data_IF_826815330987
#
_entry.id   IF_826815330987
#
_cell.length_a   1.000
_cell.length_b   1.000
_cell.length_c   1.000
_cell.angle_alpha   90.00
_cell.angle_beta   90.00
_cell.angle_gamma   90.00
#
_symmetry.space_group_name_H-M   'P 1'
#
loop_
_entity.id
_entity.type
_entity.pdbx_description
1 polymer ?
#
# COMPACT_ATOMS: atom_id res chain seq x y z
N UNK A 1 22.43 -17.99 0.55
CA UNK A 1 22.35 -19.53 -0.54
C UNK A 1 21.71 -19.20 -1.14
N UNK A 2 20.71 -19.84 -0.68
CA UNK A 2 19.30 -19.99 -1.91
C UNK A 2 19.23 -18.56 -2.97
N UNK A 3 19.31 -17.34 -2.02
CA UNK A 3 19.30 -15.80 -2.57
C UNK A 3 20.55 -15.11 -3.72
N UNK A 4 21.69 -15.85 -3.04
CA UNK A 4 23.21 -15.85 -3.79
C UNK A 4 23.32 -16.44 -4.98
N UNK A 5 22.71 -17.83 -5.15
CA UNK A 5 23.08 -18.54 -6.37
C UNK A 5 22.40 -18.16 -7.61
N UNK A 6 23.62 -17.44 -8.91
CA UNK A 6 22.91 -16.87 -9.38
C UNK A 6 22.30 -18.19 -11.21
N UNK A 7 22.62 -19.44 -10.42
CA UNK A 7 21.79 -20.44 -11.68
C UNK A 7 20.11 -20.87 -10.98
N UNK A 8 19.94 -20.02 -9.52
CA UNK A 8 18.64 -20.27 -9.43
C UNK A 8 17.86 -19.12 -9.46
N UNK A 9 17.08 -19.42 -10.74
CA UNK A 9 16.03 -18.17 -11.07
C UNK A 9 14.90 -18.20 -10.42
N UNK A 10 15.06 -17.10 -9.44
CA UNK A 10 13.86 -16.75 -8.86
C UNK A 10 12.69 -16.11 -9.88
N UNK A 11 11.53 -16.27 -9.31
CA UNK A 11 10.41 -15.09 -9.53
C UNK A 11 10.85 -13.96 -9.92
N UNK A 12 10.82 -13.17 -11.06
CA UNK A 12 11.30 -11.81 -11.63
C UNK A 12 10.73 -10.70 -10.91
N UNK A 13 11.37 -9.71 -10.37
CA UNK A 13 10.66 -8.25 -9.88
C UNK A 13 11.17 -6.75 -10.92
N UNK A 14 10.70 -6.04 -10.59
CA UNK A 14 11.46 -4.47 -11.18
C UNK A 14 12.78 -4.42 -10.86
N UNK A 15 13.74 -3.85 -11.89
CA UNK A 15 15.12 -3.36 -11.94
C UNK A 15 16.08 -4.76 -11.70
N UNK A 16 15.52 -5.96 -12.54
CA UNK A 16 16.62 -7.10 -12.00
C UNK A 16 16.34 -7.72 -11.27
N UNK A 17 15.74 -7.38 -10.16
CA UNK A 17 15.99 -7.88 -8.85
C UNK A 17 14.58 -9.80 -9.14
N UNK A 18 15.05 -10.78 -7.86
CA UNK A 18 14.55 -11.79 -8.28
C UNK A 18 13.96 -12.02 -6.61
N UNK A 19 13.02 -12.70 -6.33
CA UNK A 19 12.37 -13.31 -5.52
C UNK A 19 12.46 -14.92 -5.46
N UNK A 20 13.68 -15.51 -4.73
CA UNK A 20 14.12 -17.00 -4.73
C UNK A 20 13.44 -17.62 -3.51
N UNK A 21 13.23 -16.76 -2.11
CA UNK A 21 13.36 -17.37 -1.19
C UNK A 21 12.19 -16.78 -0.36
N UNK A 22 11.72 -17.33 0.67
CA UNK A 22 10.69 -16.35 2.11
C UNK A 22 10.89 -17.45 3.07
N UNK A 23 10.74 -17.20 4.17
CA UNK A 23 11.63 -17.96 5.60
C UNK A 23 11.21 -17.36 6.71
N UNK A 24 10.07 -18.16 7.35
CA UNK A 24 9.55 -18.15 8.85
C UNK A 24 10.10 -19.00 9.48
N UNK A 25 11.00 -18.82 10.26
CA UNK A 25 11.31 -19.84 11.32
C UNK A 25 12.14 -21.23 10.58
N UNK A 26 11.79 -21.98 10.74
CA UNK A 26 12.08 -23.18 9.78
C UNK A 26 11.18 -23.80 8.45
N UNK A 27 10.30 -22.83 8.56
CA UNK A 27 8.94 -22.98 7.34
C UNK A 27 9.61 -22.09 6.26
N UNK A 28 10.32 -22.71 5.33
CA UNK A 28 11.03 -22.28 4.30
C UNK A 28 9.89 -22.39 2.49
N UNK A 29 10.06 -21.42 1.90
CA UNK A 29 9.91 -21.34 0.74
C UNK A 29 10.83 -20.73 -0.56
N UNK A 30 10.62 -21.75 -1.62
CA UNK A 30 11.19 -21.28 -2.65
C UNK A 30 10.73 -21.09 -3.75
N UNK A 31 11.36 -20.39 -4.59
CA UNK A 31 10.32 -20.10 -5.67
C UNK A 31 11.34 -20.22 -7.34
N UNK A 32 11.29 -21.10 -7.88
CA UNK A 32 12.33 -21.61 -8.95
C UNK A 32 11.79 -21.70 -10.56
N UNK A 33 12.42 -20.75 -11.69
CA UNK A 33 11.79 -21.10 -12.53
C UNK A 33 12.06 -23.15 -13.24
N UNK A 34 10.82 -23.57 -13.75
CA UNK A 34 10.96 -24.95 -14.24
C UNK A 34 12.00 -25.26 -15.68
N UNK A 35 13.48 -25.22 -14.90
CA UNK A 35 14.54 -25.45 -15.75
C UNK A 35 15.17 -26.31 -14.97
N UNK A 36 15.85 -27.59 -16.10
CA UNK A 36 16.33 -28.68 -15.05
C UNK A 36 17.87 -28.20 -14.30
N UNK A 37 18.40 -26.88 -14.80
CA UNK A 37 19.67 -26.08 -14.12
C UNK A 37 19.02 -24.99 -13.16
N UNK A 38 17.86 -24.93 -12.97
CA UNK A 38 17.42 -23.75 -11.52
C UNK A 38 17.25 -24.73 -10.60
N UNK A 39 16.24 -26.15 -11.13
CA UNK A 39 15.57 -27.02 -9.95
C UNK A 39 17.14 -27.65 -9.42
N UNK A 40 18.19 -27.91 -9.93
CA UNK A 40 19.08 -28.84 -9.75
C UNK A 40 19.77 -27.63 -8.84
N UNK A 41 19.82 -26.22 -9.21
CA UNK A 41 20.95 -24.99 -8.04
C UNK A 41 20.06 -25.38 -6.51
N UNK A 42 18.88 -25.26 -6.92
CA UNK A 42 17.49 -25.38 -5.47
C UNK A 42 18.55 -26.48 -4.75
N UNK A 43 18.17 -27.90 -5.02
CA UNK A 43 18.62 -28.92 -4.55
C UNK A 43 19.89 -29.05 -4.12
N UNK A 44 21.05 -28.33 -4.73
CA UNK A 44 22.49 -28.26 -4.49
C UNK A 44 22.71 -27.70 -3.05
N UNK A 45 21.80 -26.29 -3.38
CA UNK A 45 21.73 -25.13 -2.36
C UNK A 45 21.40 -26.06 -0.61
N UNK A 46 20.74 -26.62 -1.19
CA UNK A 46 19.81 -27.60 0.06
C UNK A 46 20.63 -28.56 0.74
N UNK A 47 21.19 -29.69 0.12
CA UNK A 47 22.33 -30.44 0.45
C UNK A 47 23.63 -29.59 0.97
N UNK A 48 23.92 -28.64 0.63
CA UNK A 48 24.96 -27.61 1.01
C UNK A 48 24.46 -27.44 2.33
N UNK A 49 23.54 -27.04 2.40
CA UNK A 49 22.72 -26.06 3.88
C UNK A 49 22.44 -27.73 5.15
N UNK A 50 22.52 -28.53 4.60
CA UNK A 50 22.39 -29.36 4.75
C UNK A 50 23.21 -30.01 5.65
N UNK A 51 24.30 -30.14 4.93
CA UNK A 51 26.19 -30.55 5.34
C UNK A 51 26.65 -29.66 6.27
N UNK A 52 26.32 -28.27 6.03
CA UNK A 52 27.29 -27.62 7.09
C UNK A 52 26.42 -27.21 7.96
N UNK A 53 24.79 -27.44 8.14
CA UNK A 53 24.17 -26.42 9.45
C UNK A 53 23.62 -27.52 10.11
N UNK A 54 24.17 -28.74 9.78
CA UNK A 54 23.61 -29.58 10.89
C UNK A 54 22.38 -30.15 11.06
N UNK A 55 21.51 -29.97 10.10
CA UNK A 55 20.04 -29.44 10.30
C UNK A 55 19.37 -30.30 9.01
N UNK A 56 18.73 -31.23 8.89
CA UNK A 56 18.12 -31.82 7.47
C UNK A 56 16.97 -31.85 7.06
N UNK A 57 16.42 -31.30 5.72
CA UNK A 57 15.19 -31.03 5.27
C UNK A 57 14.44 -32.35 5.40
N UNK A 58 13.19 -32.04 5.95
CA UNK A 58 12.11 -32.78 6.22
C UNK A 58 11.22 -32.77 4.77
N UNK A 59 11.87 -33.85 3.52
CA UNK A 59 11.53 -34.32 2.47
C UNK A 59 9.88 -34.63 2.40
N UNK A 60 9.32 -35.23 3.24
CA UNK A 60 7.81 -35.91 3.34
C UNK A 60 6.90 -34.76 4.10
N UNK A 61 7.62 -33.36 5.15
CA UNK A 61 6.37 -32.07 4.88
C UNK A 61 6.77 -31.10 3.99
N UNK A 62 7.82 -31.23 3.17
CA UNK A 62 8.45 -30.62 1.83
C UNK A 62 7.06 -30.78 0.41
N UNK A 63 6.45 -29.59 -0.02
CA UNK A 63 5.93 -30.09 -1.09
C UNK A 63 6.10 -29.21 -2.30
N UNK A 64 6.40 -29.67 -3.92
CA UNK A 64 6.60 -28.96 -4.74
C UNK A 64 5.36 -28.20 -5.49
N UNK A 65 4.78 -26.87 -5.11
CA UNK A 65 3.54 -26.77 -6.54
C UNK A 65 3.93 -26.11 -7.76
N UNK A 66 3.53 -26.94 -8.72
CA UNK A 66 4.04 -26.69 -10.41
C UNK A 66 2.48 -26.37 -10.64
N UNK A 67 2.76 -25.27 -11.78
CA UNK A 67 1.40 -25.03 -12.85
C UNK A 67 1.14 -26.18 -13.67
N UNK A 68 1.81 -26.98 -13.97
CA UNK A 68 2.01 -27.82 -14.88
C UNK A 68 2.49 -29.40 -14.21
N UNK A 69 1.91 -30.48 -13.87
CA UNK A 69 2.39 -31.93 -13.56
C UNK A 69 3.49 -32.17 -14.41
N UNK A 70 3.97 -32.49 -15.73
CA UNK A 70 4.84 -32.14 -16.54
C UNK A 70 5.98 -32.07 -15.77
N UNK A 71 5.89 -30.87 -15.68
CA UNK A 71 7.09 -30.75 -14.45
C UNK A 71 8.10 -31.70 -13.34
N UNK A 72 6.91 -32.41 -12.57
CA UNK A 72 6.82 -33.16 -11.73
C UNK A 72 8.09 -34.14 -11.41
N UNK A 73 8.87 -34.29 -12.73
CA UNK A 73 10.22 -35.14 -12.84
C UNK A 73 10.97 -34.64 -12.61
N UNK A 74 11.52 -32.66 -12.12
CA UNK A 74 12.17 -32.07 -11.60
C UNK A 74 12.37 -31.98 -10.47
N UNK A 75 11.45 -32.47 -9.68
CA UNK A 75 11.24 -32.15 -8.48
C UNK A 75 11.55 -33.48 -7.62
N UNK A 76 12.82 -34.16 -7.79
CA UNK A 76 12.85 -35.62 -7.44
C UNK A 76 12.90 -35.79 -6.02
N UNK A 77 12.30 -36.68 -5.16
CA UNK A 77 12.25 -36.71 -3.31
C UNK A 77 11.19 -35.97 -2.97
N UNK A 78 10.76 -35.03 -3.44
CA UNK A 78 9.72 -33.89 -3.01
C UNK A 78 8.19 -34.44 -4.12
N UNK A 79 7.32 -34.21 -2.50
CA UNK A 79 6.19 -34.75 -3.00
C UNK A 79 5.35 -33.04 -3.88
N UNK A 80 4.76 -33.78 -5.08
CA UNK A 80 4.43 -32.95 -6.33
C UNK A 80 3.01 -32.41 -6.70
N UNK A 81 2.54 -31.72 -6.46
CA UNK A 81 1.03 -31.16 -7.14
C UNK A 81 0.81 -29.69 -7.15
N UNK A 82 -0.35 -30.17 -7.91
CA UNK A 82 -0.73 -28.48 -8.95
C UNK A 82 -0.53 -27.48 -7.88
N UNK A 83 -0.48 -26.35 -8.48
CA UNK A 83 -0.81 -24.90 -7.86
C UNK A 83 -2.14 -24.90 -7.44
N UNK A 84 -2.98 -25.61 -8.34
CA UNK A 84 -4.60 -25.17 -7.92
C UNK A 84 -4.86 -26.30 -6.53
N UNK A 85 -4.10 -27.16 -6.23
CA UNK A 85 -4.29 -28.22 -5.29
C UNK A 85 -4.09 -27.48 -3.64
N UNK A 86 -5.03 -27.54 -3.11
CA UNK A 86 -4.91 -26.86 -1.55
C UNK A 86 -3.72 -27.73 -0.46
N UNK A 87 -2.98 -26.20 -0.37
CA UNK A 87 -1.69 -26.87 0.91
C UNK A 87 -1.76 -25.81 1.89
N UNK A 88 -1.35 -26.00 2.80
CA UNK A 88 -1.08 -25.35 4.48
C UNK A 88 0.43 -24.83 3.98
N UNK A 89 -0.01 -23.64 4.25
CA UNK A 89 1.67 -22.69 4.90
C UNK A 89 1.07 -21.64 5.54
N UNK A 90 2.09 -21.67 6.51
CA UNK A 90 1.85 -20.71 7.40
C UNK A 90 0.42 -20.68 8.31
N UNK A 91 -0.53 -21.93 8.21
CA UNK A 91 -1.81 -21.95 9.08
C UNK A 91 -2.81 -21.36 8.06
N UNK A 92 -2.38 -20.84 6.65
CA UNK A 92 -3.55 -20.27 5.77
C UNK A 92 -3.80 -21.96 4.80
N UNK A 93 -4.55 -21.61 4.13
CA UNK A 93 -5.26 -22.69 3.11
C UNK A 93 -4.85 -22.07 1.93
N UNK A 94 -3.60 -22.25 0.78
CA UNK A 94 -3.27 -22.00 -0.50
C UNK A 94 -3.68 -23.13 -1.56
N UNK A 95 -4.74 -22.38 -2.47
CA UNK A 95 -4.69 -20.98 -2.49
C UNK A 95 -6.49 -20.93 -2.36
N UNK A 96 -6.70 -21.76 -1.95
CA UNK A 96 -8.62 -21.73 -1.16
C UNK A 96 -8.82 -20.34 -0.67
N UNK A 97 -7.98 -20.37 0.59
CA UNK A 97 -8.34 -19.45 1.57
C UNK A 97 -8.42 -17.86 0.91
N UNK A 98 -7.43 -17.74 -0.19
CA UNK A 98 -7.49 -16.33 -0.71
C UNK A 98 -8.58 -16.06 -2.08
N UNK A 99 -9.10 -17.60 -2.11
CA UNK A 99 -10.16 -17.32 -3.60
C UNK A 99 -11.48 -17.69 -2.73
N UNK A 100 -11.82 -18.67 -1.95
CA UNK A 100 -13.30 -18.77 -1.89
C UNK A 100 -13.40 -18.54 -0.03
N UNK A 101 -12.27 -18.24 0.65
CA UNK A 101 -12.24 -18.42 1.90
C UNK A 101 -12.82 -19.31 2.89
N UNK A 102 -12.68 -20.80 2.24
CA UNK A 102 -13.17 -21.74 3.17
C UNK A 102 -12.48 -22.06 4.57
N UNK A 103 -11.70 -21.64 4.91
CA UNK A 103 -10.41 -21.66 5.95
C UNK A 103 -11.16 -20.66 6.74
N UNK A 104 -11.59 -19.71 6.38
CA UNK A 104 -12.26 -19.44 7.51
C UNK A 104 -13.64 -19.14 8.28
N UNK A 105 -14.25 -20.05 8.13
CA UNK A 105 -15.76 -21.08 8.25
C UNK A 105 -14.92 -22.49 9.34
N UNK A 106 -14.11 -22.98 8.83
CA UNK A 106 -13.52 -23.77 10.27
C UNK A 106 -13.04 -22.90 11.40
N UNK A 107 -12.27 -22.03 10.94
CA UNK A 107 -11.80 -21.05 11.84
C UNK A 107 -12.81 -20.39 12.54
N UNK A 108 -14.32 -19.76 12.17
CA UNK A 108 -14.98 -18.97 12.77
C UNK A 108 -16.19 -20.59 13.37
N UNK A 109 -16.02 -21.87 13.44
CA UNK A 109 -15.89 -22.53 14.21
C UNK A 109 -15.29 -23.14 15.26
N UNK A 110 -14.18 -23.16 14.99
CA UNK A 110 -12.75 -23.21 16.23
C UNK A 110 -13.48 -21.84 17.58
N UNK A 111 -13.67 -20.56 17.21
CA UNK A 111 -14.28 -19.52 17.55
C UNK A 111 -14.99 -19.67 18.18
N UNK A 112 -16.26 -20.38 18.16
CA UNK A 112 -17.14 -20.74 18.74
C UNK A 112 -17.38 -21.54 19.72
N UNK A 113 -16.61 -22.62 19.39
CA UNK A 113 -16.07 -23.72 20.21
C UNK A 113 -15.42 -23.50 21.13
N UNK A 114 -14.83 -22.12 21.07
CA UNK A 114 -13.55 -21.40 22.15
C UNK A 114 -14.75 -20.99 23.13
N UNK A 115 -15.51 -19.84 22.55
CA UNK A 115 -16.72 -19.53 23.12
C UNK A 115 -17.36 -20.55 24.13
N UNK A 116 -17.65 -21.67 23.98
CA UNK A 116 -18.68 -22.55 24.47
C UNK A 116 -17.44 -22.93 26.13
N UNK A 117 -16.38 -23.39 25.40
CA UNK A 117 -15.37 -23.57 26.69
C UNK A 117 -14.99 -22.20 27.39
N UNK A 118 -15.27 -20.97 27.16
CA UNK A 118 -15.11 -20.14 28.15
C UNK A 118 -16.74 -19.62 28.96
N UNK A 119 -17.35 -20.63 28.66
CA UNK A 119 -19.02 -20.34 28.79
C UNK A 119 -19.10 -21.58 30.31
N UNK A 120 -18.02 -22.31 30.31
CA UNK A 120 -17.66 -23.53 31.25
C UNK A 120 -17.12 -22.72 32.65
N UNK A 121 -16.55 -21.57 32.35
CA UNK A 121 -15.76 -20.98 33.33
C UNK A 121 -17.15 -20.25 34.62
N UNK A 122 -16.82 -20.37 36.03
CA UNK A 122 -17.58 -19.95 36.63
C UNK A 122 -17.36 -18.47 36.34
N UNK A 123 -18.99 -17.56 36.69
CA UNK A 123 -19.00 -16.41 37.12
C UNK A 123 -18.61 -14.96 36.45
N UNK A 124 -18.51 -15.75 34.67
CA UNK A 124 -18.25 -14.10 33.82
C UNK A 124 -19.50 -13.16 33.59
N UNK A 125 -19.58 -12.16 34.44
CA UNK A 125 -21.03 -11.47 33.57
C UNK A 125 -20.86 -10.75 32.37
N UNK A 126 -22.02 -10.19 32.61
CA UNK A 126 -22.36 -9.96 30.50
C UNK A 126 -21.17 -8.89 30.38
N UNK A 127 -19.95 -7.74 30.74
CA UNK A 127 -18.53 -7.33 30.69
C UNK A 127 -17.81 -8.11 30.64
N UNK A 128 -17.49 -9.05 31.17
CA UNK A 128 -16.61 -10.42 31.42
C UNK A 128 -17.07 -11.40 30.06
N UNK A 129 -18.08 -11.38 29.76
CA UNK A 129 -18.39 -12.57 28.69
C UNK A 129 -18.07 -11.72 27.65
N UNK A 130 -18.25 -10.37 27.65
CA UNK A 130 -17.45 -9.46 26.22
C UNK A 130 -16.24 -9.93 26.06
N UNK A 131 -15.45 -9.18 27.20
CA UNK A 131 -14.25 -9.15 27.44
C UNK A 131 -13.34 -10.57 26.34
N UNK A 132 -14.15 -11.97 26.99
CA UNK A 132 -13.71 -12.79 27.14
C UNK A 132 -14.03 -13.88 25.49
N UNK A 133 -15.27 -12.95 24.84
CA UNK A 133 -15.53 -13.08 23.41
C UNK A 133 -14.31 -12.14 22.42
N UNK A 134 -14.50 -11.00 22.92
CA UNK A 134 -13.29 -10.37 22.10
C UNK A 134 -11.84 -11.39 21.96
N UNK A 135 -11.37 -11.34 23.37
CA UNK A 135 -9.73 -11.62 23.54
C UNK A 135 -9.48 -13.20 22.98
N UNK A 136 -10.58 -14.47 23.54
CA UNK A 136 -10.32 -15.75 23.36
C UNK A 136 -11.08 -16.11 22.17
N UNK A 137 -11.98 -15.43 21.57
CA UNK A 137 -12.71 -16.04 20.46
C UNK A 137 -12.49 -15.53 19.74
N UNK A 138 -12.69 -14.01 19.46
CA UNK A 138 -12.92 -13.14 18.22
C UNK A 138 -11.19 -13.26 17.46
N UNK A 139 -10.17 -12.95 18.80
CA UNK A 139 -8.89 -13.11 18.42
C UNK A 139 -8.36 -14.07 17.69
N UNK A 140 -9.08 -15.33 17.13
CA UNK A 140 -8.63 -16.23 16.49
C UNK A 140 -9.30 -16.15 15.24
N UNK A 141 -9.58 -15.28 14.54
CA UNK A 141 -10.70 -14.68 13.54
C UNK A 141 -9.28 -14.22 12.80
N UNK A 142 -8.72 -13.14 13.01
CA UNK A 142 -7.65 -12.18 12.64
C UNK A 142 -6.97 -12.50 11.85
N UNK A 143 -5.94 -13.22 12.05
CA UNK A 143 -4.89 -13.91 11.49
C UNK A 143 -5.49 -14.53 9.83
N UNK A 144 -5.99 -15.08 9.88
CA UNK A 144 -6.67 -16.27 8.56
C UNK A 144 -7.39 -14.92 8.28
N UNK A 145 -8.11 -14.09 8.74
CA UNK A 145 -9.41 -12.90 8.41
C UNK A 145 -8.32 -11.95 7.58
N UNK A 146 -6.88 -11.84 8.00
CA UNK A 146 -6.11 -10.63 7.08
C UNK A 146 -5.97 -11.01 6.00
N UNK A 147 -6.06 -11.94 5.26
CA UNK A 147 -6.30 -12.83 3.97
C UNK A 147 -7.03 -13.36 2.93
N UNK A 148 -8.10 -13.41 3.95
CA UNK A 148 -9.39 -13.83 3.52
C UNK A 148 -10.50 -13.44 4.15
N UNK A 149 -11.88 -13.28 3.35
CA UNK A 149 -13.13 -12.77 3.91
C UNK A 149 -14.20 -13.87 4.50
N UNK A 150 -14.39 -14.16 5.16
CA UNK A 150 -15.35 -15.21 5.75
C UNK A 150 -17.16 -15.01 5.17
N UNK A 151 -17.18 -16.33 4.26
CA UNK A 151 -18.95 -15.79 3.87
C UNK A 151 -19.91 -14.71 4.60
N UNK A 152 -20.76 -14.52 4.00
CA UNK A 152 -22.06 -13.66 4.82
C UNK A 152 -22.77 -14.18 5.57
N UNK A 153 -22.63 -15.75 5.65
CA UNK A 153 -23.67 -16.75 6.31
C UNK A 153 -22.62 -17.51 7.86
N UNK A 154 -21.22 -17.30 7.15
CA UNK A 154 -20.42 -17.54 8.59
C UNK A 154 -20.38 -16.32 9.41
N UNK A 155 -20.27 -15.05 9.13
CA UNK A 155 -20.45 -13.89 9.38
C UNK A 155 -21.54 -13.79 10.71
N UNK A 156 -22.73 -13.92 9.61
CA UNK A 156 -24.03 -14.18 10.86
C UNK A 156 -24.00 -15.28 11.48
N UNK A 157 -23.32 -16.36 11.39
CA UNK A 157 -23.72 -17.61 12.59
C UNK A 157 -22.66 -16.95 13.35
N UNK A 158 -21.94 -16.35 13.41
CA UNK A 158 -20.63 -15.81 14.41
C UNK A 158 -21.25 -14.78 15.04
N UNK A 159 -21.60 -13.61 14.31
CA UNK A 159 -22.26 -12.52 15.21
C UNK A 159 -23.74 -13.50 16.41
N UNK A 160 -24.72 -14.12 15.80
CA UNK A 160 -25.74 -14.75 16.34
C UNK A 160 -24.57 -15.57 17.49
N UNK A 161 -24.10 -16.60 17.33
CA UNK A 161 -23.16 -16.94 18.46
C UNK A 161 -22.92 -16.15 19.65
N UNK A 162 -21.81 -15.30 19.24
CA UNK A 162 -21.54 -14.26 20.30
C UNK A 162 -22.90 -13.46 21.14
N UNK A 163 -23.90 -13.34 20.68
CA UNK A 163 -25.29 -12.44 21.09
C UNK A 163 -25.17 -13.46 21.96
N UNK A 164 -25.90 -14.87 22.05
CA UNK A 164 -25.97 -16.02 22.64
C UNK A 164 -24.83 -16.06 23.80
N UNK A 165 -23.42 -16.42 23.91
CA UNK A 165 -22.85 -16.48 24.62
C UNK A 165 -23.08 -15.23 25.72
N UNK A 166 -22.91 -13.50 24.70
CA UNK A 166 -22.67 -12.44 25.60
C UNK A 166 -23.89 -12.36 26.71
N UNK A 167 -24.76 -12.83 26.69
CA UNK A 167 -26.64 -12.54 27.08
C UNK A 167 -27.01 -13.98 28.11
N UNK A 168 -26.84 -15.11 27.49
CA UNK A 168 -26.90 -16.74 27.88
C UNK A 168 -25.99 -17.57 28.71
N UNK A 169 -24.66 -17.08 28.54
CA UNK A 169 -23.49 -17.68 28.79
C UNK A 169 -23.11 -19.04 28.14
N UNK A 170 -23.86 -18.76 26.83
CA UNK A 170 -23.90 -20.39 26.14
C UNK A 170 -24.23 -19.87 24.64
N UNK A 171 -23.41 -20.12 23.84
CA UNK A 171 -22.98 -19.81 22.23
C UNK A 171 -23.72 -20.75 21.30
N UNK A 172 -24.14 -21.90 21.82
CA UNK A 172 -25.20 -22.98 21.32
C UNK A 172 -26.34 -22.99 22.18
N UNK A 173 -27.18 -22.02 22.81
CA UNK A 173 -27.90 -22.09 22.90
C UNK A 173 -29.12 -22.15 21.54
N UNK A 174 -30.46 -22.46 21.95
CA UNK A 174 -31.26 -22.94 20.70
C UNK A 174 -32.33 -21.41 20.51
N UNK A 175 -32.24 -20.72 21.04
CA UNK A 175 -32.79 -19.09 21.51
C UNK A 175 -32.10 -18.08 21.74
N UNK A 176 -31.82 -17.16 20.42
CA UNK A 176 -30.90 -15.90 20.69
C UNK A 176 -31.97 -14.56 21.60
N UNK A 177 -31.47 -13.88 22.63
CA UNK A 177 -31.98 -13.09 22.96
C UNK A 177 -31.43 -11.75 22.92
N UNK A 178 -31.90 -10.45 21.78
CA UNK A 178 -31.55 -9.56 21.70
C UNK A 178 -31.99 -8.39 22.93
N UNK A 179 -31.33 -8.50 24.01
CA UNK A 179 -31.72 -7.03 24.39
C UNK A 179 -31.51 -6.06 24.29
N UNK A 180 -29.74 -5.93 23.00
CA UNK A 180 -29.34 -4.56 23.04
C UNK A 180 -29.47 -4.63 21.24
N UNK A 181 -29.46 -4.01 20.54
CA UNK A 181 -29.19 -3.69 19.08
C UNK A 181 -27.57 -3.90 18.83
N UNK A 182 -27.33 -4.85 18.20
CA UNK A 182 -25.88 -5.11 17.82
C UNK A 182 -25.08 -4.03 17.45
N UNK A 183 -25.52 -2.77 16.62
CA UNK A 183 -25.06 -1.65 16.27
C UNK A 183 -24.78 -0.97 17.94
N UNK A 184 -25.49 -0.94 19.04
CA UNK A 184 -25.02 -0.25 20.09
C UNK A 184 -23.88 -0.84 21.15
N UNK A 185 -23.99 -2.85 20.83
CA UNK A 185 -23.13 -3.60 21.53
C UNK A 185 -21.64 -3.18 21.06
N UNK A 186 -21.17 -3.11 19.50
CA UNK A 186 -19.65 -3.03 18.98
C UNK A 186 -19.03 -1.42 19.16
N UNK A 187 -20.21 -0.41 19.80
CA UNK A 187 -19.40 0.54 19.87
C UNK A 187 -19.05 0.66 21.51
N UNK A 188 -18.12 1.79 21.64
CA UNK A 188 -16.66 1.78 22.90
C UNK A 188 -17.49 2.04 23.78
N UNK A 189 -17.34 1.44 25.15
CA UNK A 189 -17.55 1.52 25.82
C UNK A 189 -17.92 3.10 26.96
N UNK A 190 -17.45 3.94 26.52
CA UNK A 190 -17.98 5.45 26.54
C UNK A 190 -18.75 5.90 25.82
N UNK A 191 -19.04 5.14 25.14
CA UNK A 191 -20.24 5.70 23.79
C UNK A 191 -21.43 4.95 24.66
N UNK A 192 -21.23 4.18 25.87
CA UNK A 192 -22.78 3.15 26.20
C UNK A 192 -22.38 1.62 25.53
N UNK A 193 -21.62 1.18 25.00
CA UNK A 193 -21.86 0.05 24.02
C UNK A 193 -20.85 -0.83 24.99
N UNK A 194 -21.07 -2.34 24.63
CA UNK A 194 -20.24 -3.32 25.37
C UNK A 194 -18.37 -3.53 24.36
N UNK A 195 -18.38 -2.70 23.25
CA UNK A 195 -17.05 -2.91 23.00
C UNK A 195 -16.77 -4.25 22.49
N UNK A 196 -18.16 -4.69 21.77
CA UNK A 196 -17.53 -5.47 21.15
C UNK A 196 -17.17 -6.11 19.46
N UNK A 197 -16.17 -6.60 19.04
CA UNK A 197 -15.30 -6.28 17.90
C UNK A 197 -16.62 -6.85 16.77
N UNK A 198 -16.88 -6.39 16.03
CA UNK A 198 -17.46 -6.88 14.90
C UNK A 198 -16.40 -7.68 13.66
N UNK A 199 -16.72 -8.83 13.14
CA UNK A 199 -15.53 -9.48 12.86
C UNK A 199 -15.75 -8.98 11.57
N UNK A 200 -16.78 -9.25 10.54
CA UNK A 200 -16.88 -8.22 9.53
C UNK A 200 -16.00 -7.04 9.35
N UNK A 201 -16.41 -5.99 10.25
CA UNK A 201 -15.71 -4.82 10.10
C UNK A 201 -14.27 -4.96 10.83
N UNK A 202 -13.81 -5.90 11.23
CA UNK A 202 -12.53 -6.13 11.78
C UNK A 202 -11.55 -6.09 10.63
N UNK A 203 -12.29 -7.35 9.96
CA UNK A 203 -11.41 -8.21 8.94
C UNK A 203 -11.27 -7.30 7.60
N UNK A 204 -12.56 -6.61 7.53
CA UNK A 204 -12.47 -5.39 6.29
C UNK A 204 -11.49 -4.51 6.84
N UNK A 205 -11.08 -3.74 8.01
CA UNK A 205 -10.36 -3.09 8.36
C UNK A 205 -8.63 -3.75 8.36
N UNK A 206 -8.34 -4.97 8.51
CA UNK A 206 -7.29 -5.89 8.04
C UNK A 206 -6.95 -5.64 6.45
N UNK A 207 -7.67 -5.69 5.93
CA UNK A 207 -7.27 -6.10 4.46
C UNK A 207 -7.37 -4.04 3.79
N UNK A 208 -7.61 -3.39 4.20
CA UNK A 208 -7.59 -2.13 4.12
C UNK A 208 -6.52 -1.42 4.91
N UNK A 209 -5.64 -2.13 6.22
CA UNK A 209 -4.44 -1.76 6.60
C UNK A 209 -3.24 -1.79 5.68
N UNK A 210 -3.56 -3.73 5.14
CA UNK A 210 -2.45 -3.73 3.75
C UNK A 210 -2.27 -2.37 2.78
N UNK A 211 -2.88 -1.46 2.25
CA UNK A 211 -3.31 -0.54 1.41
C UNK A 211 -3.04 0.71 1.98
N UNK A 212 -3.45 1.06 3.49
CA UNK A 212 -2.55 2.06 4.35
C UNK A 212 -0.51 1.44 4.33
N UNK A 213 -0.53 0.53 4.75
CA UNK A 213 1.08 -0.08 4.71
C UNK A 213 1.65 0.41 3.09
N UNK A 214 1.25 -0.09 2.02
CA UNK A 214 1.48 0.19 0.50
C UNK A 214 1.30 2.04 0.45
N UNK A 215 0.79 2.83 1.04
CA UNK A 215 0.57 4.06 1.01
C UNK A 215 1.86 4.66 1.46
N UNK A 216 1.88 4.60 2.91
CA UNK A 216 2.32 5.19 4.43
C UNK A 216 3.67 4.65 4.66
N UNK A 217 4.39 3.30 4.56
CA UNK A 217 5.36 2.79 4.38
C UNK A 217 6.34 2.63 2.77
N UNK A 218 7.51 3.43 2.93
CA UNK A 218 8.27 3.40 1.75
C UNK A 218 9.75 2.38 1.89
N UNK A 219 9.45 1.35 1.34
CA UNK A 219 10.73 0.27 1.36
C UNK A 219 10.05 -0.66 0.09
N UNK A 220 11.62 -1.23 -0.32
CA UNK A 220 11.25 -1.74 -1.55
C UNK A 220 11.32 -3.56 -1.07
N UNK A 221 10.53 -3.89 0.01
CA UNK A 221 10.40 -5.33 0.47
C UNK A 221 9.49 -6.08 -1.04
N UNK A 222 9.77 -6.66 -0.91
CA UNK A 222 9.40 -8.02 -2.37
C UNK A 222 7.93 -8.27 -2.12
N UNK A 223 7.05 -8.21 -1.58
CA UNK A 223 5.78 -8.07 -1.11
C UNK A 223 4.90 -7.17 -1.37
N UNK A 224 5.56 -6.04 -1.12
CA UNK A 224 4.70 -4.62 -2.01
C UNK A 224 5.34 -4.91 -3.14
N UNK A 225 6.41 -4.97 -4.08
CA UNK A 225 6.64 -4.72 -5.25
C UNK A 225 5.21 -5.53 -6.04
N UNK A 226 5.15 -6.70 -5.21
CA UNK A 226 4.08 -8.21 -6.02
C UNK A 226 2.87 -7.42 -6.03
N UNK A 227 2.67 -7.28 -4.54
CA UNK A 227 1.43 -6.50 -4.76
C UNK A 227 1.10 -5.70 -5.67
N UNK A 228 2.10 -4.42 -5.38
CA UNK A 228 0.95 -3.26 -6.52
C UNK A 228 1.53 -3.97 -8.09
N UNK A 229 1.90 -4.94 -8.17
CA UNK A 229 2.18 -5.29 -9.44
C UNK A 229 0.67 -6.34 -10.10
N UNK A 230 0.00 -6.79 -8.72
CA UNK A 230 -0.88 -7.60 -9.29
C UNK A 230 -2.24 -7.06 -8.91
N UNK A 231 -1.96 -5.41 -7.82
CA UNK A 231 -2.85 -4.53 -8.32
C UNK A 231 -3.36 -3.51 -9.33
N UNK A 232 -2.17 -3.91 -10.24
CA UNK A 232 -2.13 -3.06 -10.75
C UNK A 232 -2.81 -3.96 -12.08
N UNK A 233 -2.79 -5.26 -11.88
CA UNK A 233 -3.68 -6.11 -13.36
C UNK A 233 -4.56 -5.84 -12.64
N UNK A 234 -5.23 -5.95 -11.46
CA UNK A 234 -6.63 -6.01 -11.09
C UNK A 234 -7.23 -4.85 -10.93
N UNK A 235 -6.61 -3.33 -12.01
CA UNK A 235 -6.86 -2.08 -12.03
C UNK A 235 -6.66 -1.84 -13.24
N UNK A 236 -6.65 -3.17 -14.01
CA UNK A 236 -6.06 -2.54 -15.39
C UNK A 236 -4.92 -1.48 -15.88
N UNK A 237 -3.78 -1.28 -15.06
CA UNK A 237 -3.03 -0.06 -15.38
C UNK A 237 -2.07 -0.36 -15.31
N UNK A 238 -1.34 0.35 -15.92
CA UNK A 238 0.57 0.19 -15.39
C UNK A 238 1.12 0.47 -13.79
N UNK A 239 1.99 -0.38 -13.77
CA UNK A 239 2.21 -0.74 -12.05
C UNK A 239 2.66 0.78 -11.25
N UNK A 240 3.16 1.58 -12.40
CA UNK A 240 3.53 3.04 -11.60
C UNK A 240 2.14 4.27 -11.52
N UNK A 241 0.93 3.63 -11.89
CA UNK A 241 -0.27 4.39 -11.95
C UNK A 241 -1.02 3.73 -10.59
N UNK A 242 -0.48 2.68 -10.27
CA UNK A 242 -1.73 1.98 -8.95
C UNK A 242 -1.30 3.11 -7.67
N UNK A 243 -0.20 3.54 -7.25
CA UNK A 243 -0.17 4.40 -6.14
C UNK A 243 -1.49 5.69 -6.38
N UNK A 244 -1.46 6.51 -7.71
CA UNK A 244 -2.26 7.13 -7.83
C UNK A 244 -3.72 6.64 -7.92
N UNK A 245 -3.81 5.68 -8.07
CA UNK A 245 -5.31 5.12 -8.02
C UNK A 245 -5.69 4.78 -6.83
N UNK A 246 -4.74 4.29 -5.80
CA UNK A 246 -4.68 3.75 -4.53
C UNK A 246 -4.92 5.51 -3.31
N UNK A 247 -4.78 6.35 -3.62
CA UNK A 247 -4.74 7.88 -3.33
C UNK A 247 -5.83 8.53 -3.94
N UNK A 248 -6.40 8.08 -4.94
CA UNK A 248 -7.89 8.51 -5.45
C UNK A 248 -8.46 7.67 -5.79
N UNK A 249 -9.55 6.48 -4.79
CA UNK A 249 -10.44 5.95 -4.75
C UNK A 249 -11.48 6.02 -5.72
N UNK A 250 -11.65 7.32 -6.35
CA UNK A 250 -12.80 7.47 -7.43
C UNK A 250 -12.23 6.89 -8.58
N UNK A 251 -11.01 6.51 -9.09
CA UNK A 251 -10.16 6.41 -10.34
C UNK A 251 -10.67 4.39 -10.21
N UNK A 252 -10.89 3.95 -9.09
CA UNK A 252 -10.90 2.14 -8.76
C UNK A 252 -12.18 1.85 -9.99
N UNK A 253 -12.58 2.19 -11.18
CA UNK A 253 -13.58 1.71 -11.32
C UNK A 253 -14.13 0.95 -12.32
N UNK A 254 -12.77 0.31 -13.03
CA UNK A 254 -13.61 -0.89 -13.80
C UNK A 254 -12.10 -2.32 -13.51
N UNK A 255 -12.11 -2.57 -12.45
CA UNK A 255 -11.61 -3.61 -11.43
C UNK A 255 -11.97 -5.25 -12.41
N UNK A 256 -10.52 -5.68 -12.89
CA UNK A 256 -10.66 -7.45 -13.00
C UNK A 256 -11.26 -8.23 -12.44
N UNK A 257 -12.79 -8.57 -12.69
CA UNK A 257 -13.34 -9.87 -12.19
C UNK A 257 -12.54 -10.75 -11.75
N UNK A 258 -12.87 -11.52 -10.44
CA UNK A 258 -11.76 -12.53 -10.13
C UNK A 258 -10.00 -12.22 -9.74
N UNK A 259 -9.22 -11.03 -10.16
CA UNK A 259 -8.29 -10.79 -9.71
C UNK A 259 -8.22 -10.45 -8.39
N UNK A 260 -7.51 -11.18 -7.79
CA UNK A 260 -7.12 -11.71 -5.74
C UNK A 260 -7.38 -10.02 -5.44
N UNK A 261 -6.92 -9.17 -5.87
CA UNK A 261 -7.25 -7.65 -5.21
C UNK A 261 -8.71 -6.86 -5.40
N UNK A 262 -8.83 -7.11 -6.25
CA UNK A 262 -10.07 -7.04 -6.90
C UNK A 262 -11.95 -6.77 -5.63
N UNK A 263 -11.72 -7.64 -4.62
CA UNK A 263 -12.81 -6.89 -3.38
C UNK A 263 -12.35 -5.95 -2.52
N UNK A 264 -10.71 -5.99 -2.12
CA UNK A 264 -9.66 -5.31 -1.18
C UNK A 264 -10.17 -3.52 -1.91
N UNK A 265 -9.67 -3.96 -3.45
CA UNK A 265 -9.90 -2.30 -4.38
C UNK A 265 -11.41 -1.73 -4.21
N UNK A 266 -12.26 -2.94 -3.92
CA UNK A 266 -13.52 -2.56 -4.61
C UNK A 266 -14.43 -1.84 -3.06
N UNK A 267 -13.49 -2.70 -2.11
CA UNK A 267 -14.57 -2.09 -0.76
C UNK A 267 -13.46 -0.67 0.05
N UNK A 268 -12.11 -0.14 -0.47
CA UNK A 268 -11.49 0.81 -0.79
C UNK A 268 -12.06 1.73 -1.00
N UNK A 269 -12.53 1.40 -2.58
CA UNK A 269 -13.38 2.22 -3.25
C UNK A 269 -14.72 2.85 -2.90
N UNK A 270 -15.51 2.25 -1.89
CA UNK A 270 -16.66 2.47 -1.27
C UNK A 270 -16.85 3.33 -0.17
N UNK A 271 -15.62 2.92 0.63
CA UNK A 271 -15.30 3.72 1.64
C UNK A 271 -14.90 5.13 1.41
N UNK A 272 -14.03 5.20 0.12
CA UNK A 272 -13.35 6.57 -0.07
C UNK A 272 -12.97 7.09 1.18
N UNK A 273 -11.71 6.79 1.90
CA UNK A 273 -11.05 6.89 3.03
C UNK A 273 -10.49 8.53 3.18
N UNK A 274 -10.09 8.42 1.73
CA UNK A 274 -9.19 10.04 1.86
C UNK A 274 -9.86 11.13 1.48
N UNK A 275 -9.59 12.17 1.53
CA UNK A 275 -10.13 13.37 1.18
C UNK A 275 -8.68 14.52 0.97
N UNK A 276 -9.30 14.45 -0.46
CA UNK A 276 -7.86 15.84 -1.08
C UNK A 276 -8.20 17.17 -0.21
N UNK A 277 -7.27 17.86 0.18
CA UNK A 277 -6.63 19.17 1.26
C UNK A 277 -6.49 20.10 0.07
N UNK A 278 -7.21 21.35 0.22
CA UNK A 278 -6.35 22.57 -0.80
C UNK A 278 -4.84 22.44 -0.46
N UNK A 279 -4.32 22.83 -1.48
CA UNK A 279 -2.81 22.61 -1.47
C UNK A 279 -2.18 24.18 -1.19
N UNK A 280 -1.32 23.77 0.15
CA UNK A 280 -0.51 25.10 0.40
C UNK A 280 0.94 25.24 0.17
N UNK A 281 1.13 24.69 -0.48
CA UNK A 281 2.53 25.06 -1.42
C UNK A 281 2.82 24.71 -2.64
N UNK A 282 3.45 25.44 -3.37
CA UNK A 282 3.99 24.51 -5.05
C UNK A 282 4.09 22.95 -5.19
N UNK A 283 4.81 22.54 -4.26
CA UNK A 283 4.67 20.40 -4.99
C UNK A 283 3.78 20.41 -4.29
N UNK A 284 2.69 20.32 -3.33
CA UNK A 284 1.63 20.21 -3.05
C UNK A 284 0.45 20.38 -4.36
N UNK A 285 0.98 21.61 -5.04
CA UNK A 285 -0.37 21.94 -5.96
C UNK A 285 0.39 20.98 -7.13
N UNK A 286 1.55 20.71 -7.44
CA UNK A 286 1.96 20.20 -8.56
C UNK A 286 1.48 18.34 -8.15
N UNK A 287 1.34 18.08 -7.28
CA UNK A 287 0.96 16.79 -7.11
C UNK A 287 -0.55 16.70 -7.30
N UNK A 288 -1.60 17.77 -7.04
CA UNK A 288 -2.84 17.63 -6.77
C UNK A 288 -3.58 16.85 -8.87
N UNK A 289 -4.13 16.05 -8.76
CA UNK A 289 -5.10 15.30 -9.70
C UNK A 289 -5.31 16.51 -10.61
N UNK A 290 -5.46 15.84 -11.40
CA UNK A 290 -6.15 16.94 -12.71
C UNK A 290 -7.61 16.43 -12.93
N UNK A 291 -7.74 14.98 -12.82
CA UNK A 291 -9.18 14.62 -12.83
C UNK A 291 -9.90 14.02 -11.23
N UNK A 292 -11.09 13.82 -11.56
CA UNK A 292 -12.18 14.03 -9.59
C UNK A 292 -11.60 14.72 -8.84
N UNK A 293 -10.90 16.03 -9.33
CA UNK A 293 -10.19 17.09 -8.00
C UNK A 293 -11.17 17.84 -7.77
N UNK A 294 -12.09 18.31 -6.86
CA UNK A 294 -12.80 18.87 -6.32
C UNK A 294 -12.81 20.59 -6.62
N UNK A 295 -11.33 20.60 -6.51
CA UNK A 295 -10.56 22.24 -6.94
C UNK A 295 -10.18 22.31 -8.27
N UNK A 296 -10.28 21.76 -9.30
CA UNK A 296 -10.46 22.18 -10.46
C UNK A 296 -11.32 21.47 -11.24
N UNK A 297 -12.19 22.46 -11.86
CA UNK A 297 -13.63 22.52 -11.66
C UNK A 297 -13.99 23.57 -13.28
N UNK A 298 -14.80 22.53 -14.57
CA UNK A 298 -15.21 22.81 -15.49
C UNK A 298 -15.81 24.14 -15.31
N UNK A 299 -16.32 24.71 -16.57
CA UNK A 299 -17.27 25.71 -16.70
C UNK A 299 -18.50 25.68 -15.75
N UNK A 300 -18.95 24.71 -16.03
CA UNK A 300 -20.43 23.92 -15.14
C UNK A 300 -20.02 23.69 -13.51
N UNK A 301 -18.90 23.94 -12.94
CA UNK A 301 -18.85 23.24 -11.93
C UNK A 301 -18.46 22.43 -11.30
N UNK A 302 -17.82 21.16 -12.32
CA UNK A 302 -18.25 19.96 -12.11
C UNK A 302 -16.35 19.91 -11.83
N UNK A 303 -15.82 18.64 -11.37
CA UNK A 303 -14.57 18.09 -12.08
C UNK A 303 -14.10 17.08 -13.06
N UNK A 304 -13.06 17.34 -13.62
CA UNK A 304 -13.17 16.77 -15.03
C UNK A 304 -12.79 15.05 -14.74
N UNK A 305 -13.75 14.65 -15.54
CA UNK A 305 -13.93 13.14 -15.04
C UNK A 305 -13.26 12.05 -15.55
N UNK A 306 -13.33 11.40 -14.46
CA UNK A 306 -12.09 10.36 -14.68
C UNK A 306 -12.28 9.23 -15.48
N UNK A 307 -13.87 8.77 -15.52
CA UNK A 307 -14.12 7.91 -16.23
C UNK A 307 -16.02 7.99 -15.97
N UNK A 308 -16.86 6.90 -16.99
CA UNK A 308 -17.86 6.70 -16.59
C UNK A 308 -18.91 7.70 -17.49
N UNK A 309 -18.77 9.06 -17.24
CA UNK A 309 -19.52 9.69 -17.93
C UNK A 309 -19.14 10.44 -19.26
N UNK A 310 -20.15 10.63 -20.42
CA UNK A 310 -19.58 11.16 -21.44
C UNK A 310 -18.86 12.03 -22.05
N UNK A 311 -17.89 11.43 -22.84
CA UNK A 311 -17.03 12.48 -23.17
C UNK A 311 -15.88 12.56 -21.79
N UNK A 312 -15.75 11.82 -21.11
CA UNK A 312 -14.13 11.45 -19.92
C UNK A 312 -13.73 11.07 -20.43
N UNK A 313 -12.10 11.66 -20.45
CA UNK A 313 -11.08 11.47 -20.73
C UNK A 313 -9.75 11.33 -19.92
N UNK A 314 -9.90 11.11 -18.60
CA UNK A 314 -9.04 11.32 -18.11
C UNK A 314 -8.48 9.95 -17.32
N UNK A 315 -9.00 9.09 -17.46
CA UNK A 315 -8.28 7.05 -17.98
C UNK A 315 -7.29 7.43 -18.89
N UNK A 316 -7.44 8.06 -19.97
CA UNK A 316 -6.64 7.93 -20.97
C UNK A 316 -5.81 8.65 -21.27
N UNK A 317 -6.00 9.81 -20.09
CA UNK A 317 -4.49 10.79 -20.17
C UNK A 317 -3.50 10.20 -19.41
N UNK A 318 -3.89 9.35 -18.21
CA UNK A 318 -3.39 8.50 -17.14
C UNK A 318 -2.95 7.14 -17.40
N UNK A 319 -2.97 6.71 -18.60
CA UNK A 319 -2.14 5.51 -19.17
C UNK A 319 -1.36 6.25 -20.51
N UNK A 320 -1.19 7.42 -20.36
CA UNK A 320 -0.08 8.12 -21.30
C UNK A 320 0.98 8.53 -20.13
N UNK A 321 0.66 8.61 -18.92
CA UNK A 321 1.39 9.50 -18.13
C UNK A 321 1.06 10.66 -17.40
N UNK A 322 -0.20 11.48 -17.99
CA UNK A 322 -0.50 12.56 -17.74
C UNK A 322 -1.59 12.64 -16.44
N UNK A 323 -1.78 12.91 -15.34
CA UNK A 323 -2.42 12.29 -14.23
C UNK A 323 -2.41 13.82 -13.19
N UNK A 324 -1.64 14.64 -13.31
CA UNK A 324 -0.91 15.65 -12.31
C UNK A 324 -0.86 17.29 -13.00
N UNK A 325 -0.76 17.56 -11.73
CA UNK A 325 -0.19 19.42 -12.47
C UNK A 325 0.77 19.31 -12.78
N UNK A 326 2.10 18.55 -12.30
CA UNK A 326 3.23 18.67 -12.37
C UNK A 326 3.92 17.48 -13.63
N UNK A 327 2.34 17.04 -14.48
CA UNK A 327 2.29 16.17 -15.85
C UNK A 327 2.42 17.39 -16.85
N UNK A 328 1.77 18.56 -16.57
CA UNK A 328 1.49 19.69 -17.67
C UNK A 328 2.04 20.77 -17.13
N UNK A 329 3.05 20.75 -16.30
CA UNK A 329 3.50 22.15 -16.22
C UNK A 329 4.86 21.91 -16.12
N UNK A 330 5.56 23.08 -16.42
CA UNK A 330 7.41 22.26 -17.01
C UNK A 330 8.04 23.47 -15.64
N UNK A 331 8.84 22.75 -14.97
CA UNK A 331 9.11 23.35 -13.37
C UNK A 331 10.41 24.04 -14.30
N UNK A 332 11.34 24.39 -15.27
CA UNK A 332 12.95 25.01 -15.73
C UNK A 332 11.57 26.18 -16.25
N UNK A 333 10.99 26.53 -16.65
CA UNK A 333 10.45 27.52 -17.24
C UNK A 333 9.74 28.00 -16.64
N UNK A 334 8.99 27.71 -15.75
CA UNK A 334 8.08 28.05 -15.01
C UNK A 334 6.51 28.86 -15.27
N UNK A 335 6.04 27.66 -16.67
CA UNK A 335 5.33 27.70 -17.14
C UNK A 335 4.57 26.22 -17.88
N UNK A 336 3.39 26.37 -18.43
CA UNK A 336 2.95 25.24 -18.74
C UNK A 336 3.89 24.66 -19.79
N UNK A 337 3.99 23.02 -20.18
CA UNK A 337 5.11 22.32 -21.07
C UNK A 337 4.31 23.35 -22.65
N UNK A 338 4.97 22.86 -23.61
CA UNK A 338 5.20 23.26 -25.22
C UNK A 338 3.99 22.25 -25.20
N UNK A 339 3.05 22.82 -26.28
CA UNK A 339 1.89 22.11 -26.81
C UNK A 339 2.78 20.78 -27.87
N UNK A 340 3.32 21.35 -28.26
CA UNK A 340 3.92 20.06 -29.60
C UNK A 340 4.40 18.70 -28.33
N UNK A 341 5.16 18.99 -27.15
CA UNK A 341 5.47 17.67 -26.21
C UNK A 341 4.36 16.97 -25.92
N UNK A 342 3.04 17.91 -25.79
CA UNK A 342 1.60 17.70 -25.28
C UNK A 342 1.32 17.18 -26.35
N UNK A 343 0.87 17.52 -27.24
CA UNK A 343 0.57 16.66 -28.43
C UNK A 343 0.90 15.05 -28.59
N UNK A 344 2.15 14.81 -28.54
CA UNK A 344 2.71 13.75 -28.98
C UNK A 344 2.79 12.79 -27.51
N UNK A 345 3.05 13.25 -26.11
CA UNK A 345 2.57 12.50 -25.04
C UNK A 345 1.33 11.60 -25.28
N UNK A 346 0.19 12.55 -25.76
CA UNK A 346 -0.85 12.78 -25.93
C UNK A 346 -1.48 12.05 -27.11
N UNK A 347 -0.28 11.16 -27.85
CA UNK A 347 -1.20 10.33 -29.19
C UNK A 347 -1.69 9.32 -29.77
N UNK A 348 -3.11 9.68 -30.39
CA UNK A 348 -4.23 8.83 -30.75
C UNK A 348 -5.37 9.62 -29.82
N UNK A 349 -4.99 10.60 -28.58
CA UNK A 349 -6.55 11.14 -27.63
C UNK A 349 -6.80 11.58 -28.89
N UNK A 350 -8.22 11.81 -28.49
CA UNK A 350 -9.35 12.97 -29.23
C UNK A 350 -9.14 14.25 -28.61
N UNK A 351 -9.47 15.97 -29.10
CA UNK A 351 -9.29 17.03 -29.05
C UNK A 351 -8.14 17.36 -27.72
N UNK A 352 -7.53 16.83 -27.61
CA UNK A 352 -5.94 17.26 -27.06
C UNK A 352 -5.82 18.64 -26.68
N UNK A 353 -5.81 18.91 -27.58
CA UNK A 353 -5.30 20.94 -27.32
C UNK A 353 -6.59 21.43 -26.60
N UNK A 354 -7.52 21.25 -27.35
CA UNK A 354 -8.59 21.72 -26.55
C UNK A 354 -8.74 21.62 -25.11
N UNK A 355 -9.41 20.21 -25.15
CA UNK A 355 -9.20 19.45 -23.48
C UNK A 355 -7.78 20.22 -22.58
N UNK A 356 -6.93 20.11 -23.17
CA UNK A 356 -5.49 20.09 -22.44
C UNK A 356 -5.25 22.10 -22.19
N UNK A 357 -6.06 22.67 -23.21
CA UNK A 357 -6.56 24.34 -22.76
C UNK A 357 -8.11 24.63 -21.73
N UNK A 358 -8.72 23.42 -21.70
CA UNK A 358 -9.65 23.57 -20.69
C UNK A 358 -9.66 23.20 -19.35
N UNK A 359 -8.32 22.67 -19.39
CA UNK A 359 -7.68 21.99 -18.04
C UNK A 359 -6.71 23.13 -17.15
N UNK A 360 -5.63 23.59 -18.39
CA UNK A 360 -5.29 24.72 -17.98
C UNK A 360 -5.97 26.14 -17.33
N UNK A 361 -7.42 26.27 -18.30
CA UNK A 361 -7.88 26.78 -17.63
C UNK A 361 -8.74 27.12 -16.37
N UNK A 362 -8.89 25.88 -16.25
CA UNK A 362 -9.78 25.21 -14.75
C UNK A 362 -8.79 25.40 -13.20
N UNK A 363 -7.60 25.35 -13.68
CA UNK A 363 -6.55 25.20 -12.56
C UNK A 363 -6.79 26.70 -11.99
N UNK A 364 -6.88 26.46 -10.53
CA UNK A 364 -7.10 27.88 -10.03
C UNK A 364 -5.93 29.10 -10.36
N UNK A 365 -6.43 30.02 -10.55
CA UNK A 365 -5.48 31.14 -10.91
C UNK A 365 -4.41 31.65 -9.59
N UNK A 366 -5.01 31.20 -8.12
CA UNK A 366 -4.15 31.44 -7.31
C UNK A 366 -2.78 30.31 -7.35
N UNK A 367 -3.45 29.30 -8.08
CA UNK A 367 -2.50 27.98 -7.53
C UNK A 367 -0.91 28.74 -9.17
N UNK A 368 -1.79 29.05 -10.37
CA UNK A 368 -1.21 29.40 -11.70
C UNK A 368 0.24 30.55 -10.76
N UNK A 369 -0.66 31.21 -10.21
CA UNK A 369 0.24 32.51 -9.16
C UNK A 369 1.55 31.65 -8.68
N UNK A 370 1.52 30.99 -7.54
CA UNK A 370 1.85 30.51 -6.73
C UNK A 370 3.04 29.62 -7.53
N UNK A 371 2.63 28.91 -8.55
CA UNK A 371 3.50 28.26 -9.33
C UNK A 371 4.97 29.04 -9.89
N UNK A 372 4.06 30.00 -10.94
CA UNK A 372 4.98 31.15 -11.20
C UNK A 372 6.17 32.03 -10.11
N UNK A 373 5.08 32.22 -8.72
CA UNK A 373 5.87 33.00 -7.56
C UNK A 373 7.10 32.19 -7.65
N UNK A 374 7.49 31.20 -7.74
CA UNK A 374 8.43 30.01 -7.38
C UNK A 374 8.25 30.05 -5.69
N UNK A 375 9.26 29.54 -4.90
CA UNK A 375 9.76 29.17 -3.88
C UNK A 375 9.47 30.12 -2.71
N UNK A 376 8.48 29.65 -1.95
CA UNK A 376 7.85 30.34 -1.01
C UNK A 376 8.66 30.19 0.09
N UNK A 377 9.19 31.57 0.84
CA UNK A 377 10.85 31.70 1.73
C UNK A 377 10.19 30.77 2.97
N UNK A 378 8.86 30.70 3.49
CA UNK A 378 8.45 30.16 4.96
C UNK A 378 7.60 29.52 4.92
N UNK A 379 8.74 28.20 5.34
CA UNK A 379 8.20 26.80 5.75
C UNK A 379 8.62 25.79 4.31
N UNK A 380 8.77 25.79 3.81
CA UNK A 380 9.13 25.06 2.58
C UNK A 380 10.59 24.29 2.59
N UNK A 381 10.89 23.56 2.23
CA UNK A 381 11.83 22.49 1.89
C UNK A 381 12.59 22.63 0.47
N UNK A 382 14.09 22.49 1.12
CA UNK A 382 15.11 22.53 -0.15
C UNK A 382 16.02 21.91 -0.20
N UNK A 383 17.10 21.34 -0.92
CA UNK A 383 18.28 20.97 -1.56
C UNK A 383 19.27 21.65 -2.27
N UNK A 384 20.58 21.53 -2.01
CA UNK A 384 21.36 22.15 -3.36
C UNK A 384 21.28 21.50 -4.15
N UNK A 385 21.22 22.09 -5.15
CA UNK A 385 21.95 21.67 -6.61
C UNK A 385 23.19 20.66 -6.62
N UNK A 386 23.86 21.01 -6.35
CA UNK A 386 25.32 20.51 -6.41
C UNK A 386 24.74 19.42 -5.54
N UNK A 387 23.99 18.73 -4.77
CA UNK A 387 23.67 17.45 -4.05
C UNK A 387 23.53 16.32 -5.21
N UNK A 388 23.28 16.48 -6.17
CA UNK A 388 22.18 16.15 -7.36
C UNK A 388 23.20 15.32 -8.10
N UNK A 389 24.40 15.62 -8.22
CA UNK A 389 25.57 14.96 -9.15
C UNK A 389 25.63 13.32 -8.54
N UNK A 390 24.93 12.60 -9.15
CA UNK A 390 25.37 10.44 -8.92
C UNK A 390 26.84 10.47 -8.84
N UNK A 391 26.97 10.62 -7.42
CA UNK A 391 28.59 10.25 -7.31
C UNK A 391 29.50 10.93 -6.16
N UNK A 392 28.43 11.88 -5.56
CA UNK A 392 28.40 12.03 -3.88
C UNK A 392 28.20 11.04 -2.60
N UNK A 393 29.41 10.64 -2.33
CA UNK A 393 29.47 9.51 -0.72
C UNK A 393 28.83 10.17 0.26
N UNK A 394 27.79 11.74 0.20
CA UNK A 394 27.93 12.22 1.43
C UNK A 394 26.10 12.52 1.34
N UNK A 395 25.69 12.26 2.06
CA UNK A 395 24.17 12.29 2.60
C UNK A 395 23.66 13.74 1.53
N UNK A 396 22.02 13.89 1.36
CA UNK A 396 22.35 15.29 0.91
C UNK A 396 21.31 16.10 2.56
N UNK A 397 22.20 17.21 2.47
CA UNK A 397 21.82 18.39 3.23
C UNK A 397 20.05 19.05 3.15
N UNK A 398 19.09 18.61 3.91
CA UNK A 398 17.62 19.74 3.66
C UNK A 398 17.70 21.29 4.69
N UNK A 399 17.54 21.95 3.88
CA UNK A 399 17.29 23.10 4.60
C UNK A 399 15.51 23.77 4.53
N UNK A 400 15.32 23.36 5.40
CA UNK A 400 13.53 24.59 5.63
C UNK A 400 13.78 26.15 5.60
N UNK A 401 13.22 26.41 4.64
CA UNK A 401 13.56 27.97 4.32
C UNK A 401 12.72 28.62 5.20
N UNK A 402 12.97 29.62 6.00
CA UNK A 402 12.66 30.92 7.15
C UNK A 402 12.42 32.13 6.76
N UNK A 403 13.14 32.87 5.92
CA UNK A 403 13.01 34.32 5.05
C UNK A 403 14.06 34.52 3.68
N UNK A 404 13.32 35.28 2.98
CA UNK A 404 14.27 35.88 2.14
C UNK A 404 14.91 36.81 2.79
N UNK A 405 16.27 36.90 2.37
CA UNK A 405 17.04 38.25 2.59
C UNK A 405 17.62 38.77 2.01
N UNK A 406 17.41 39.96 1.02
CA UNK A 406 17.55 40.62 -0.18
C UNK A 406 17.08 39.94 -1.52
N UNK A 407 17.71 39.84 -2.27
CA UNK A 407 17.31 39.22 -3.75
C UNK A 407 18.24 38.20 -3.76
N UNK A 408 18.98 38.00 -3.30
CA UNK A 408 20.03 36.83 -3.73
C UNK A 408 19.86 35.49 -2.29
N UNK A 409 19.47 35.90 -1.03
CA UNK A 409 19.79 35.08 -0.56
C UNK A 409 18.37 34.60 0.47
N UNK A 410 18.97 33.34 0.81
CA UNK A 410 17.56 32.64 1.84
C UNK A 410 18.17 32.05 3.23
N UNK A 411 17.24 33.00 4.25
CA UNK A 411 17.70 32.04 5.66
C UNK A 411 17.02 30.95 5.53
N UNK A 412 17.65 29.52 6.01
CA UNK A 412 17.47 28.48 6.34
C UNK A 412 18.14 28.24 7.31
N UNK A 413 16.96 26.81 8.12
CA UNK A 413 17.58 25.75 8.63
C UNK A 413 17.48 24.52 8.35
N UNK A 414 18.92 23.59 8.57
CA UNK A 414 19.51 22.79 7.82
C UNK A 414 19.31 21.48 8.90
N UNK A 415 19.26 20.68 8.49
CA UNK A 415 18.54 19.28 8.78
C UNK A 415 19.10 17.79 8.25
N UNK A 416 20.05 16.86 9.11
CA UNK A 416 20.26 15.87 8.14
C UNK A 416 19.88 14.75 8.06
N UNK A 417 19.66 13.45 7.29
CA UNK A 417 18.98 12.21 7.58
C UNK A 417 19.64 11.41 8.27
N UNK A 418 19.30 11.26 9.11
CA UNK A 418 19.91 9.69 9.79
C UNK A 418 19.44 8.41 9.26
N UNK A 419 21.01 7.99 9.55
CA UNK A 419 20.99 6.07 8.97
C UNK A 419 21.68 6.04 8.00
N UNK A 420 21.66 5.03 6.72
CA UNK A 420 22.21 4.66 5.76
C UNK A 420 21.67 4.95 4.45
N UNK A 421 21.85 5.34 3.53
CA UNK A 421 21.15 5.83 2.20
C UNK A 421 21.03 4.53 1.78
N UNK A 422 20.23 3.60 1.73
CA UNK A 422 19.74 2.63 0.87
C UNK A 422 19.75 2.83 -0.31
N UNK A 423 20.86 2.60 -1.51
CA UNK A 423 21.28 2.63 -2.99
C UNK A 423 19.42 2.56 -3.46
N UNK A 424 18.27 2.27 -3.08
CA UNK A 424 17.39 1.88 -3.95
C UNK A 424 16.21 2.96 -3.42
N UNK A 425 16.35 3.44 -2.36
CA UNK A 425 15.79 4.37 -1.66
C UNK A 425 14.69 5.80 -2.62
N UNK A 426 14.50 5.73 -3.43
CA UNK A 426 14.28 7.09 -4.35
C UNK A 426 13.10 8.07 -3.83
N UNK A 427 12.12 7.47 -2.44
CA UNK A 427 11.20 8.14 -2.03
C UNK A 427 11.28 8.46 -0.57
N UNK A 428 11.72 7.95 0.30
CA UNK A 428 11.48 8.47 1.42
C UNK A 428 13.21 8.33 2.25
N UNK A 429 13.55 9.37 3.00
CA UNK A 429 14.76 9.24 3.63
C UNK A 429 14.38 9.01 5.06
N UNK A 430 15.71 8.61 5.87
CA UNK A 430 14.73 7.98 7.22
C UNK A 430 14.72 9.63 8.06
N UNK A 431 14.33 9.44 9.58
CA UNK A 431 13.82 10.84 10.31
C UNK A 431 15.13 11.83 10.22
N UNK A 432 14.93 13.24 9.90
CA UNK A 432 16.06 14.40 9.70
C UNK A 432 15.97 15.19 11.36
N UNK A 433 17.40 14.86 11.54
CA UNK A 433 17.85 16.14 12.64
C UNK A 433 18.37 17.04 12.63
N UNK A 434 17.34 17.94 13.20
CA UNK A 434 18.29 19.81 12.73
C UNK A 434 19.73 19.83 13.23
N UNK A 435 20.49 20.34 12.42
CA UNK A 435 21.92 20.65 12.68
C UNK A 435 22.17 22.24 12.65
N UNK A 436 22.26 22.89 13.96
CA UNK A 436 22.05 24.10 14.26
C UNK A 436 23.23 24.87 13.22
N UNK A 437 24.15 24.28 13.24
CA UNK A 437 26.17 24.11 12.96
C UNK A 437 26.07 24.66 11.53
N UNK A 438 24.72 24.01 10.46
CA UNK A 438 24.59 24.20 9.30
C UNK A 438 23.48 25.21 8.49
N UNK A 439 23.13 25.71 10.16
CA UNK A 439 21.99 26.38 9.41
C UNK A 439 22.56 27.83 8.48
N UNK A 440 21.84 28.59 7.90
CA UNK A 440 22.55 30.13 7.11
C UNK A 440 22.20 30.39 5.81
N UNK A 441 22.83 31.56 5.24
CA UNK A 441 22.19 32.15 4.23
C UNK A 441 22.70 31.02 2.98
N UNK A 442 21.95 30.84 2.03
CA UNK A 442 21.83 29.73 0.87
C UNK A 442 21.13 30.20 -0.05
N UNK A 443 22.17 30.63 -1.16
CA UNK A 443 22.08 30.97 -3.08
C UNK A 443 20.69 31.02 -3.17
N UNK A 444 19.51 31.75 -3.40
CA UNK A 444 18.16 31.30 -4.09
C UNK A 444 18.50 30.77 -5.19
N UNK A 445 19.48 30.74 -6.10
CA UNK A 445 19.45 30.21 -7.55
C UNK A 445 20.10 28.53 -7.12
N UNK A 446 20.68 28.58 -6.11
CA UNK A 446 21.89 27.04 -5.55
C UNK A 446 20.60 25.84 -5.22
N UNK A 447 19.28 26.41 -5.18
CA UNK A 447 18.59 25.16 -4.28
C UNK A 447 17.33 24.75 -4.97
N UNK A 448 17.03 23.98 -5.01
CA UNK A 448 15.78 22.95 -5.55
C UNK A 448 14.87 22.78 -4.33
N UNK A 449 13.51 22.84 -4.70
CA UNK A 449 12.51 22.48 -3.31
C UNK A 449 12.03 21.16 -3.76
N UNK A 450 12.15 20.63 -2.36
CA UNK A 450 11.69 19.38 -2.35
C UNK A 450 10.71 19.11 -1.09
N UNK A 451 9.65 18.03 -1.15
CA UNK A 451 8.44 17.54 -0.22
C UNK A 451 9.09 17.11 1.08
N UNK A 452 8.85 17.26 2.21
CA UNK A 452 8.89 16.85 3.57
C UNK A 452 7.83 16.51 4.39
N UNK A 453 7.66 15.69 4.56
CA UNK A 453 6.83 14.82 5.70
C UNK A 453 6.89 14.70 6.95
N UNK A 454 6.15 15.77 7.35
CA UNK A 454 5.98 16.12 8.88
C UNK A 454 5.08 14.77 9.79
N UNK A 455 5.48 14.04 10.01
CA UNK A 455 5.04 12.72 11.20
C UNK A 455 4.66 13.44 12.43
N UNK A 456 2.87 13.60 12.76
CA UNK A 456 2.81 14.14 14.05
C UNK A 456 2.56 12.97 14.96
N UNK A 457 3.49 12.05 15.30
CA UNK A 457 3.19 11.12 16.35
C UNK A 457 3.08 11.71 18.00
N UNK A 458 2.98 10.63 18.97
CA UNK A 458 2.49 11.20 19.63
C UNK A 458 3.66 11.85 21.17
N UNK A 459 4.50 12.16 20.29
CA UNK A 459 5.68 12.58 20.75
C UNK A 459 5.65 14.31 20.77
N UNK A 460 6.11 14.90 21.61
CA UNK A 460 6.43 16.46 21.73
C UNK A 460 7.24 17.35 20.69
N UNK A 461 8.11 16.74 20.25
CA UNK A 461 8.78 17.02 18.68
C UNK A 461 8.49 16.61 17.34
N UNK A 462 8.00 17.32 16.65
CA UNK A 462 7.78 16.90 14.71
C UNK A 462 8.73 15.93 14.39
N UNK A 463 8.68 15.08 13.84
CA UNK A 463 9.42 14.09 13.15
C UNK A 463 9.35 14.67 11.62
N UNK A 464 10.48 14.95 10.81
CA UNK A 464 10.19 15.19 9.45
C UNK A 464 11.32 13.78 8.42
N UNK A 465 10.72 13.85 7.39
CA UNK A 465 11.43 12.58 6.41
C UNK A 465 11.19 13.28 5.25
N UNK A 466 12.09 13.55 4.23
CA UNK A 466 12.12 13.77 2.86
C UNK A 466 11.19 13.06 2.12
N UNK A 467 10.67 13.69 0.99
CA UNK A 467 10.03 13.05 0.23
C UNK A 467 10.27 13.55 -1.50
N UNK A 468 10.46 12.69 -2.19
CA UNK A 468 10.65 12.31 -3.39
C UNK A 468 9.72 11.70 -4.62
N UNK A 469 8.83 12.41 -4.69
CA UNK A 469 8.09 11.49 -5.87
C UNK A 469 8.06 11.32 -7.71
N UNK A 470 8.08 9.86 -7.82
CA UNK A 470 8.73 9.55 -8.97
C UNK A 470 7.89 10.17 -10.06
N UNK A 471 8.69 11.34 -10.87
CA UNK A 471 8.29 11.48 -12.15
C UNK A 471 8.42 10.62 -13.15
N UNK A 472 7.75 10.11 -14.05
CA UNK A 472 8.13 9.61 -15.31
C UNK A 472 8.99 10.40 -15.93
N UNK A 473 9.95 9.82 -16.60
CA UNK A 473 10.65 10.70 -17.91
C UNK A 473 9.64 10.93 -19.13
N UNK A 474 8.76 11.96 -19.46
CA UNK A 474 7.88 11.91 -20.61
C UNK A 474 9.18 11.19 -21.85
N UNK A 475 9.07 9.82 -22.32
CA UNK A 475 9.91 9.53 -22.86
C UNK A 475 9.16 9.71 -24.29
#
# INVERSE_FOLDING_TARGET
MLCADNDLIGLPLPHGKQLKSSAFADDTGAITALTPTSVRALTTQIEHFERYAGAKLNWHKSVALVPDMNAAGLFTGMRVQRITGSTVYLGIVMPDALSNGTQNEAVTHKAINRMASCAKRPQAEVFGRALLANTAASSMLWYAGAVSMPSQQAQLNYQTNLVKFVWKNDPLAPTTVHRVAWRKLIQPRAAGGLGLLDPSNQIRALHLRTIFWLILEDDAAPWKVLTLQTMAEAMRLHPADVMTALLQPSLLGNLKRGALWTPTLTLWRKLSPLRLRPPASREQILQQPLFDNPMILDAEGRPFPWMRTKGAFGRAWVTTGIGRVADIWDESTGDWKDDSLMIDALRGQTDKLGRLRHIQRAIPEEWTKMLRMGLQYRGEWAILRSNTSQGSDSPPVFFQLKAKVGSQWLLADAWHPMGPMLPTNRHIIGPMQRKPKHDGWIPVDAIRPVAVLRDKTRTSAPVYRAFHPACRSLS
#
